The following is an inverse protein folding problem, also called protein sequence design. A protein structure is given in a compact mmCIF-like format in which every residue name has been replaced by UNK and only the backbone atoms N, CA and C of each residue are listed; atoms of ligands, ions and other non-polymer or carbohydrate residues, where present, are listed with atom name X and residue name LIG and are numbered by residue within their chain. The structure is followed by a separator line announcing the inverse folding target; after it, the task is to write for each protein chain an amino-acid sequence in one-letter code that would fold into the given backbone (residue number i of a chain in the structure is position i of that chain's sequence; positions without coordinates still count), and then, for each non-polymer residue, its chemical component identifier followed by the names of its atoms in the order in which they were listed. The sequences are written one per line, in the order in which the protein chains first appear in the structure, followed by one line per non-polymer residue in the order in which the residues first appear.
data_IF_003455743514
#
_entry.id   IF_003455743514
#
_cell.length_a   1.000
_cell.length_b   1.000
_cell.length_c   1.000
_cell.angle_alpha   90.00
_cell.angle_beta   90.00
_cell.angle_gamma   90.00
#
_symmetry.space_group_name_H-M   'P 1'
#
loop_
_entity.id
_entity.type
_entity.pdbx_description
1 polymer ?
#
# COMPACT_ATOMS: atom_id res chain seq x y z
N UNK A 1 9.48 -6.50 -0.76
CA UNK A 1 9.05 -5.60 -1.41
C UNK A 1 8.44 -6.40 -2.19
N UNK A 2 7.36 -6.07 -2.34
CA UNK A 2 6.06 -7.50 -3.15
C UNK A 2 5.66 -6.25 -4.56
N UNK A 3 5.58 -6.99 -5.73
CA UNK A 3 4.88 -5.87 -6.89
C UNK A 3 3.49 -6.20 -7.55
N UNK A 4 2.85 -6.97 -6.44
CA UNK A 4 1.25 -6.95 -6.45
C UNK A 4 0.82 -7.29 -5.21
N UNK A 5 -0.53 -6.69 -4.96
CA UNK A 5 -1.87 -6.89 -3.11
C UNK A 5 -1.39 -8.63 -3.33
N UNK A 6 -1.26 -9.53 -4.54
CA UNK A 6 -1.38 -10.74 -3.91
C UNK A 6 0.25 -10.98 -2.89
N UNK A 7 1.31 -10.86 -3.91
CA UNK A 7 2.55 -10.79 -3.22
C UNK A 7 2.78 -10.05 -1.79
N UNK A 8 1.83 -8.78 -1.47
CA UNK A 8 1.39 -8.28 -0.29
C UNK A 8 1.01 -9.31 0.44
N UNK A 9 0.19 -9.35 -0.03
CA UNK A 9 -0.77 -10.37 1.22
C UNK A 9 -0.21 -11.73 1.56
N UNK A 10 0.57 -12.34 0.57
CA UNK A 10 1.60 -13.59 1.41
C UNK A 10 2.17 -13.03 2.06
N UNK A 11 2.81 -12.16 2.12
CA UNK A 11 4.13 -11.19 3.41
C UNK A 11 3.38 -10.89 4.27
N UNK A 12 2.20 -10.53 4.46
CA UNK A 12 1.24 -10.01 5.66
C UNK A 12 0.85 -11.50 6.11
N UNK A 13 0.71 -12.57 5.87
CA UNK A 13 -0.28 -13.61 6.02
C UNK A 13 1.55 -14.82 6.33
N UNK A 14 2.43 -14.83 5.98
CA UNK A 14 4.09 -15.32 6.47
C UNK A 14 4.16 -14.51 7.49
N UNK A 15 3.90 -13.27 7.79
CA UNK A 15 4.55 -12.39 8.92
C UNK A 15 3.64 -12.04 9.90
N UNK A 16 2.23 -12.40 10.03
CA UNK A 16 0.87 -12.42 10.90
C UNK A 16 0.42 -11.11 11.07
N UNK A 17 0.76 -10.27 9.75
CA UNK A 17 0.49 -8.45 9.72
C UNK A 17 -0.71 -8.71 9.56
N UNK A 18 -1.59 -7.60 9.34
CA UNK A 18 -3.12 -7.56 9.62
C UNK A 18 -3.24 -6.56 8.42
N UNK A 19 -2.52 -6.17 7.59
CA UNK A 19 -2.51 -4.60 6.97
C UNK A 19 -1.38 -5.12 5.59
N UNK A 20 -1.92 -4.50 4.72
CA UNK A 20 -1.08 -4.25 3.23
C UNK A 20 -1.35 -2.68 2.99
N UNK A 21 -0.22 -2.51 1.96
CA UNK A 21 -0.05 -1.04 1.47
C UNK A 21 0.33 -0.93 0.15
N UNK A 22 -0.14 -0.08 -0.70
CA UNK A 22 0.59 0.35 -1.71
C UNK A 22 1.10 1.53 -1.95
N UNK A 23 2.22 1.58 -2.10
CA UNK A 23 3.02 2.75 -2.37
C UNK A 23 3.38 3.45 -3.20
N UNK A 24 2.17 4.65 -3.46
CA UNK A 24 1.95 4.76 -4.75
C UNK A 24 3.05 5.88 -5.56
N UNK A 25 3.74 6.45 -4.85
CA UNK A 25 4.32 7.32 -4.85
C UNK A 25 6.12 6.79 -5.43
N UNK A 26 6.19 5.56 -4.98
CA UNK A 26 7.54 4.56 -5.16
C UNK A 26 6.76 3.13 -6.08
N UNK A 27 5.49 3.31 -6.33
CA UNK A 27 4.98 1.95 -6.73
C UNK A 27 4.99 0.41 -6.53
N UNK A 28 5.25 0.36 -5.10
CA UNK A 28 5.81 -1.02 -4.33
C UNK A 28 4.81 -1.37 -3.39
N UNK A 29 4.60 -2.39 -3.26
CA UNK A 29 3.70 -2.80 -2.60
C UNK A 29 4.22 -3.75 -1.15
N UNK A 30 3.28 -3.40 -0.11
CA UNK A 30 4.07 -4.36 1.02
C UNK A 30 3.31 -4.91 1.89
N UNK A 31 3.28 -5.35 3.24
CA UNK A 31 2.84 -5.29 4.89
C UNK A 31 3.29 -4.49 5.55
N UNK A 32 2.25 -4.24 6.59
CA UNK A 32 2.73 -3.38 7.38
C UNK A 32 1.80 -3.39 8.95
N UNK A 33 1.99 -2.88 9.67
CA UNK A 33 1.46 -2.81 11.00
C UNK A 33 0.19 -1.66 10.74
N UNK A 34 -0.52 -1.63 11.53
CA UNK A 34 -1.92 -0.54 11.90
C UNK A 34 -1.25 0.96 11.70
N UNK A 35 0.07 0.72 12.77
CA UNK A 35 0.60 2.06 13.24
C UNK A 35 2.18 2.24 12.50
N UNK A 36 2.44 1.65 11.11
CA UNK A 36 3.79 1.94 10.75
C UNK A 36 3.29 3.45 9.25
N UNK A 37 4.22 3.91 8.95
CA UNK A 37 4.15 4.88 8.79
C UNK A 37 5.40 4.86 7.40
N UNK A 38 4.84 4.97 6.60
CA UNK A 38 5.46 4.71 5.17
C UNK A 38 6.17 5.92 4.37
N UNK A 39 7.29 6.05 3.74
CA UNK A 39 7.97 7.78 3.38
C UNK A 39 8.98 6.88 3.61
N UNK A 40 9.86 8.44 2.78
CA UNK A 40 11.50 8.50 3.19
C UNK A 40 11.88 9.30 3.65
N UNK A 41 13.25 8.85 4.00
CA UNK A 41 13.49 9.97 4.83
C UNK A 41 14.72 10.37 4.11
N UNK A 42 14.89 11.95 3.90
CA UNK A 42 15.88 12.00 2.86
C UNK A 42 16.05 13.61 3.75
N UNK A 43 17.81 13.96 3.57
CA UNK A 43 18.27 14.85 4.34
C UNK A 43 17.79 15.55 5.25
N UNK A 44 17.30 14.50 6.43
CA UNK A 44 16.97 15.22 7.73
C UNK A 44 15.51 15.21 7.86
N UNK A 45 14.82 14.98 6.41
CA UNK A 45 13.62 14.92 6.70
C UNK A 45 12.61 14.07 6.45
N UNK A 46 11.62 13.49 7.03
CA UNK A 46 10.86 12.53 6.79
C UNK A 46 9.72 13.13 5.95
N UNK A 47 9.67 12.85 4.62
CA UNK A 47 8.74 12.83 3.53
C UNK A 47 7.69 11.68 3.71
N UNK A 48 6.34 11.72 3.86
CA UNK A 48 5.36 10.91 4.14
C UNK A 48 5.06 10.26 2.82
N UNK A 49 4.55 9.16 2.28
CA UNK A 49 4.32 9.02 0.76
C UNK A 49 2.81 9.00 0.70
N UNK A 50 2.01 9.20 -0.24
CA UNK A 50 0.75 8.07 -0.72
C UNK A 50 0.45 7.18 -0.67
N UNK A 51 0.13 7.03 0.56
CA UNK A 51 -0.06 4.52 0.80
C UNK A 51 -1.75 4.51 0.39
N UNK A 52 -1.74 3.55 -0.21
CA UNK A 52 -3.60 2.95 -0.15
C UNK A 52 -3.13 1.97 0.61
N UNK A 53 -4.08 1.77 2.09
CA UNK A 53 -3.77 0.99 2.94
C UNK A 53 -5.22 -0.04 3.25
N UNK A 54 -5.08 -1.31 2.94
CA UNK A 54 -6.32 -2.42 3.34
C UNK A 54 -5.56 -2.89 4.42
N UNK A 55 -6.90 -3.85 4.77
CA UNK A 55 -6.47 -5.34 5.41
C UNK A 55 -6.17 -6.53 4.99
N UNK A 56 -5.13 -7.25 4.94
CA UNK A 56 -4.79 -8.40 4.49
C UNK A 56 -5.88 -9.29 4.85
N UNK A 57 -6.95 -9.31 5.30
CA UNK A 57 -7.76 -10.18 5.26
C UNK A 57 -8.19 -10.42 3.96
N UNK A 58 -8.28 -9.47 2.82
CA UNK A 58 -9.07 -9.36 1.81
C UNK A 58 -8.97 -10.10 0.82
N UNK A 59 -9.25 -10.62 -0.33
CA UNK A 59 -8.70 -10.86 -1.80
C UNK A 59 -7.34 -10.60 -2.56
N UNK A 60 -6.98 -10.75 -2.70
CA UNK A 60 -6.18 -9.61 -4.17
C UNK A 60 -7.05 -9.22 -5.42
N UNK A 61 -8.02 -9.45 -5.57
CA UNK A 61 -8.88 -9.01 -6.37
C UNK A 61 -9.63 -7.86 -5.95
N UNK A 62 -10.15 -8.43 -4.43
CA UNK A 62 -11.23 -7.19 -3.60
C UNK A 62 -9.97 -5.89 -3.31
N UNK A 63 -8.92 -6.50 -3.10
CA UNK A 63 -7.57 -5.28 -3.15
C UNK A 63 -7.63 -4.12 -4.57
N UNK A 64 -7.38 -5.05 -5.11
CA UNK A 64 -6.98 -4.75 -6.56
C UNK A 64 -8.74 -3.82 -7.18
N UNK A 65 -9.57 -4.43 -6.99
CA UNK A 65 -10.81 -3.40 -7.14
C UNK A 65 -10.71 -2.21 -6.63
N UNK A 66 -10.70 -2.40 -5.15
CA UNK A 66 -10.69 -1.30 -4.28
C UNK A 66 -9.82 -0.06 -4.69
N UNK A 67 -8.72 -0.57 -5.24
CA UNK A 67 -7.68 0.12 -5.49
C UNK A 67 -8.26 1.08 -6.43
N UNK A 68 -8.35 0.44 -8.13
CA UNK A 68 -9.02 0.98 -8.71
C UNK A 68 -10.25 2.13 -8.36
N UNK A 69 -10.87 1.37 -7.92
CA UNK A 69 -12.17 2.63 -7.65
C UNK A 69 -11.51 4.04 -7.05
N UNK A 70 -10.67 3.27 -5.66
CA UNK A 70 -10.24 4.76 -5.03
C UNK A 70 -9.49 5.93 -6.34
N UNK A 71 -8.62 5.20 -7.43
CA UNK A 71 -8.10 6.21 -8.17
C UNK A 71 -8.84 6.55 -9.17
N UNK A 72 -10.31 5.77 -9.55
CA UNK A 72 -11.45 6.64 -10.13
C UNK A 72 -12.35 7.81 -9.01
N UNK A 73 -12.20 7.98 -7.95
CA UNK A 73 -12.87 8.59 -6.93
C UNK A 73 -11.84 9.65 -7.01
N UNK A 74 -10.54 9.51 -6.99
CA UNK A 74 -9.14 10.42 -6.88
C UNK A 74 -8.30 10.82 -7.66
N UNK A 75 -8.59 11.21 -8.88
CA UNK A 75 -8.37 11.58 -9.98
C UNK A 75 -6.96 12.29 -9.83
N UNK A 76 -6.98 13.34 -9.19
CA UNK A 76 -5.93 13.68 -8.23
C UNK A 76 -3.91 13.14 -7.97
N UNK A 77 -4.71 12.08 -7.50
CA UNK A 77 -3.33 10.67 -7.04
C UNK A 77 -3.07 10.53 -8.81
N UNK A 78 -3.54 10.54 -9.99
CA UNK A 78 -3.18 10.21 -10.81
C UNK A 78 -2.50 11.31 -12.10
N UNK A 79 -2.37 12.40 -11.18
CA UNK A 79 -2.22 14.12 -11.57
C UNK A 79 -0.69 14.21 -11.22
N UNK A 80 0.50 13.68 -10.82
CA UNK A 80 1.60 14.14 -10.09
C UNK A 80 2.46 14.25 -11.24
#
# INVERSE_FOLDING_TARGET
MAQSWKEAKEIAEARGFEHVYHDYDDGTYGACRATDRQGTFSCGAFSEHRCIHMLSSLSAEEMEEKERTFLEEHPEWLSG
#
